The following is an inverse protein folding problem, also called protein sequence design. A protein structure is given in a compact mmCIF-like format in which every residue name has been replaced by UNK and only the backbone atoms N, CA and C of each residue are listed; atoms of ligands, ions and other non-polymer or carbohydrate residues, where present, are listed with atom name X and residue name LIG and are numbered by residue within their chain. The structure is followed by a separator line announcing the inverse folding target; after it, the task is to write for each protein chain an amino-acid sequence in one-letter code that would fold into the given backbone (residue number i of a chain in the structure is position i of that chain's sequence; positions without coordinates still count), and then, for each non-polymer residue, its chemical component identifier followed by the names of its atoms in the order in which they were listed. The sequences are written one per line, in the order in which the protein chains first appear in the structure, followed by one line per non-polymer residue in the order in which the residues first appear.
data_IF_200065118846
#
_entry.id   IF_200065118846
#
_cell.length_a   1.000
_cell.length_b   1.000
_cell.length_c   1.000
_cell.angle_alpha   90.00
_cell.angle_beta   90.00
_cell.angle_gamma   90.00
#
_symmetry.space_group_name_H-M   'P 1'
#
loop_
_entity.id
_entity.type
_entity.pdbx_description
1 polymer ?
#
# COMPACT_ATOMS: atom_id res chain seq x y z
N UNK A 1 -2.37 23.58 27.65
CA UNK A 1 -1.77 22.62 26.77
C UNK A 1 -0.39 21.76 27.41
N UNK A 2 -0.96 20.51 27.79
CA UNK A 2 0.07 19.56 27.93
C UNK A 2 0.56 19.01 27.13
N UNK A 3 2.19 19.16 27.28
CA UNK A 3 2.86 18.96 25.66
C UNK A 3 3.04 17.32 26.23
N UNK A 4 2.42 16.56 25.44
CA UNK A 4 2.54 15.03 25.29
C UNK A 4 3.93 14.37 25.79
N UNK A 5 4.86 13.91 25.97
CA UNK A 5 5.51 13.57 26.67
C UNK A 5 5.47 12.16 26.14
N UNK A 6 4.95 11.92 24.89
CA UNK A 6 5.08 10.74 24.61
C UNK A 6 6.66 10.28 23.55
N UNK A 7 7.16 9.48 24.49
CA UNK A 7 8.55 8.56 23.66
C UNK A 7 8.30 7.54 22.41
N UNK A 8 9.69 7.79 21.76
CA UNK A 8 9.19 7.00 20.62
C UNK A 8 8.59 5.58 20.92
N UNK A 9 9.12 4.61 21.77
CA UNK A 9 8.56 3.35 22.05
C UNK A 9 7.11 3.42 22.40
N UNK A 10 6.41 4.40 23.22
CA UNK A 10 4.91 4.64 23.58
C UNK A 10 3.96 4.85 22.30
N UNK A 11 4.69 5.72 21.19
CA UNK A 11 4.23 5.94 20.11
C UNK A 11 4.03 4.68 19.20
N UNK A 12 5.10 3.95 19.32
CA UNK A 12 5.27 2.23 18.76
C UNK A 12 4.58 1.62 18.82
N UNK A 13 4.07 1.55 20.51
CA UNK A 13 3.31 0.49 21.18
C UNK A 13 1.55 0.89 20.81
N UNK A 14 1.24 2.09 20.44
CA UNK A 14 0.10 2.22 20.16
C UNK A 14 -0.31 2.22 18.75
N UNK A 15 0.97 2.18 17.96
CA UNK A 15 0.73 1.53 16.35
C UNK A 15 0.62 0.46 16.45
N UNK A 16 0.96 -0.62 17.30
CA UNK A 16 0.81 -2.04 17.56
C UNK A 16 -0.23 -2.09 17.95
N UNK A 17 -1.15 -1.46 19.22
CA UNK A 17 -2.53 -1.66 19.20
C UNK A 17 -3.31 -1.44 18.42
N UNK A 18 -2.55 -0.29 17.55
CA UNK A 18 -3.72 0.34 16.45
C UNK A 18 -4.18 -0.49 15.35
N UNK A 19 -3.06 -1.81 14.89
CA UNK A 19 -2.56 -2.65 14.20
C UNK A 19 -3.55 -3.79 14.76
N UNK A 20 -3.31 -4.14 15.69
CA UNK A 20 -4.30 -5.10 16.38
C UNK A 20 -5.60 -5.13 16.23
N UNK A 21 -6.37 -3.61 17.01
CA UNK A 21 -7.30 -3.47 16.26
C UNK A 21 -8.14 -3.38 15.16
N UNK A 22 -7.07 -3.17 14.26
CA UNK A 22 -8.01 -3.25 12.60
C UNK A 22 -7.73 -4.70 12.70
N UNK A 23 -7.06 -5.51 13.12
CA UNK A 23 -7.43 -7.11 12.76
C UNK A 23 -8.48 -7.58 13.33
N UNK A 24 -8.97 -6.97 14.53
CA UNK A 24 -9.93 -7.73 15.02
C UNK A 24 -11.44 -7.10 14.20
N UNK A 25 -11.19 -6.15 13.94
CA UNK A 25 -12.22 -5.80 13.14
C UNK A 25 -12.49 -6.44 11.79
N UNK A 26 -11.42 -6.84 11.02
CA UNK A 26 -11.31 -7.65 9.94
C UNK A 26 -11.78 -8.80 10.43
N UNK A 27 -11.24 -9.32 11.11
CA UNK A 27 -12.00 -10.53 11.72
C UNK A 27 -13.26 -10.93 11.65
N UNK A 28 -14.01 -9.67 12.31
CA UNK A 28 -15.67 -9.78 12.27
C UNK A 28 -16.24 -9.00 10.63
N UNK A 29 -15.19 -8.74 9.96
CA UNK A 29 -15.96 -8.50 8.26
C UNK A 29 -15.86 -9.48 7.83
N UNK A 30 -17.12 -10.28 7.61
CA UNK A 30 -17.13 -11.05 6.34
C UNK A 30 -18.17 -12.31 7.23
N UNK A 31 -18.27 -12.44 8.70
CA UNK A 31 -19.50 -13.56 8.71
C UNK A 31 -20.63 -13.69 8.58
N UNK A 32 -21.19 -12.16 7.34
CA UNK A 32 -22.73 -12.21 7.11
C UNK A 32 -22.69 -12.16 5.88
N UNK A 33 -22.39 -12.25 4.55
CA UNK A 33 -22.58 -11.86 3.28
C UNK A 33 -21.94 -13.22 2.93
N UNK A 34 -23.02 -13.77 2.12
CA UNK A 34 -23.19 -14.91 0.84
C UNK A 34 -23.12 -14.12 -0.28
N UNK A 35 -22.23 -14.92 -1.61
CA UNK A 35 -21.93 -14.66 -2.88
C UNK A 35 -21.32 -13.89 -3.56
N UNK A 36 -20.95 -13.78 -4.80
CA UNK A 36 -19.35 -13.07 -5.41
C UNK A 36 -18.61 -11.68 -4.89
N UNK A 37 -19.89 -10.57 -4.60
CA UNK A 37 -19.18 -9.39 -3.20
C UNK A 37 -18.93 -9.80 -2.45
N UNK A 38 -19.05 -10.95 -1.67
CA UNK A 38 -18.66 -11.63 -0.16
C UNK A 38 -17.76 -11.92 -0.89
N UNK A 39 -17.05 -12.63 -1.39
CA UNK A 39 -15.53 -13.44 -1.82
C UNK A 39 -14.47 -11.97 -2.60
N UNK A 40 -15.14 -10.94 -3.54
CA UNK A 40 -13.77 -10.32 -3.28
C UNK A 40 -14.09 -9.26 -2.41
N UNK A 41 -14.64 -9.18 -1.25
CA UNK A 41 -14.46 -8.32 0.24
C UNK A 41 -13.64 -9.30 0.98
N UNK A 42 -14.26 -10.80 0.56
CA UNK A 42 -13.11 -11.50 1.51
C UNK A 42 -11.84 -11.64 1.40
N UNK A 43 -11.76 -11.34 -0.11
CA UNK A 43 -10.00 -11.63 -0.52
C UNK A 43 -9.28 -9.97 0.01
N UNK A 44 -10.22 -9.27 -0.15
CA UNK A 44 -9.68 -7.38 0.56
C UNK A 44 -9.38 -7.76 1.93
N UNK A 45 -10.35 -8.15 2.81
CA UNK A 45 -9.61 -8.16 3.86
C UNK A 45 -8.78 -9.27 4.23
N UNK A 46 -8.82 -10.21 3.74
CA UNK A 46 -7.49 -11.10 3.94
C UNK A 46 -6.10 -10.07 3.67
N UNK A 47 -5.86 -9.48 2.48
CA UNK A 47 -4.82 -9.18 2.29
C UNK A 47 -4.20 -7.58 3.37
N UNK A 48 -5.59 -6.88 4.19
CA UNK A 48 -5.49 -6.05 4.88
C UNK A 48 -5.20 -6.97 6.36
N UNK A 49 -5.56 -8.35 6.68
CA UNK A 49 -5.20 -8.74 7.85
C UNK A 49 -3.80 -9.21 7.49
N UNK A 50 -3.46 -9.79 6.72
CA UNK A 50 -1.50 -10.32 6.24
C UNK A 50 -0.70 -9.10 6.96
N UNK A 51 -1.04 -8.09 5.79
CA UNK A 51 -0.12 -6.66 6.26
C UNK A 51 -0.01 -5.87 7.57
N UNK A 52 -1.66 -6.02 8.42
CA UNK A 52 -1.45 -6.02 9.61
C UNK A 52 -0.92 -6.65 11.02
N UNK A 53 -1.10 -8.27 10.46
CA UNK A 53 -0.67 -9.33 11.15
C UNK A 53 1.08 -9.60 11.36
N UNK A 54 1.81 -9.08 9.71
CA UNK A 54 2.96 -8.72 9.27
C UNK A 54 3.55 -7.60 10.09
N UNK A 55 2.62 -6.45 10.22
CA UNK A 55 3.59 -5.02 11.04
C UNK A 55 2.91 -5.02 12.31
N UNK A 56 2.21 -5.97 13.06
CA UNK A 56 2.30 -6.18 14.59
C UNK A 56 2.95 -7.13 15.04
N UNK A 57 3.72 -8.02 14.53
CA UNK A 57 4.84 -8.97 14.25
C UNK A 57 6.10 -8.50 14.21
N UNK A 58 6.15 -8.16 13.63
CA UNK A 58 7.79 -6.91 13.42
C UNK A 58 7.68 -6.02 14.42
N UNK A 59 7.25 -5.25 14.92
CA UNK A 59 7.08 -4.00 15.61
C UNK A 59 7.04 -5.05 16.70
N UNK A 60 6.00 -5.52 17.16
CA UNK A 60 6.55 -6.38 18.86
C UNK A 60 7.40 -7.11 18.94
N UNK A 61 8.30 -7.51 18.35
CA UNK A 61 10.12 -8.33 18.10
C UNK A 61 10.76 -6.96 18.11
N UNK A 62 10.48 -6.28 17.18
CA UNK A 62 11.45 -4.99 17.38
C UNK A 62 11.30 -3.92 18.80
N UNK A 63 10.47 -4.41 19.54
CA UNK A 63 10.40 -3.94 20.76
C UNK A 63 10.82 -4.29 21.88
N UNK A 64 10.75 -6.02 21.86
CA UNK A 64 10.93 -6.60 22.89
C UNK A 64 12.11 -6.60 22.71
N UNK A 65 13.22 -6.96 21.76
CA UNK A 65 14.88 -7.27 21.37
C UNK A 65 15.71 -6.13 21.33
N UNK A 66 14.90 -4.82 21.32
CA UNK A 66 16.08 -3.31 20.79
C UNK A 66 16.07 -2.52 21.96
N UNK A 67 16.66 -1.95 22.36
CA UNK A 67 16.86 -0.61 23.08
C UNK A 67 17.25 0.84 22.38
N UNK A 68 16.98 1.36 22.80
CA UNK A 68 18.20 2.84 22.66
C UNK A 68 17.80 3.15 20.67
N UNK A 69 19.44 3.38 20.50
CA UNK A 69 20.17 3.43 18.94
C UNK A 69 19.14 2.33 18.42
N UNK A 70 19.29 0.89 18.49
CA UNK A 70 19.49 -0.43 18.24
C UNK A 70 17.55 -0.49 17.47
N UNK A 71 16.96 0.05 18.30
CA UNK A 71 15.12 0.37 18.23
C UNK A 71 15.23 1.01 17.18
N UNK A 72 15.43 2.17 17.09
CA UNK A 72 15.22 3.05 15.94
C UNK A 72 15.59 2.62 14.67
N UNK A 73 16.85 1.77 14.25
CA UNK A 73 17.37 0.90 13.30
C UNK A 73 16.69 0.24 12.78
N UNK A 74 16.67 -0.35 13.67
CA UNK A 74 15.60 -2.20 13.52
C UNK A 74 13.92 -1.06 12.64
N UNK A 75 13.37 -0.10 13.63
CA UNK A 75 12.41 0.57 12.93
C UNK A 75 12.52 0.63 11.60
N UNK A 76 13.25 1.94 11.30
CA UNK A 76 13.96 2.28 9.81
C UNK A 76 14.35 1.11 8.76
N UNK A 77 14.45 -0.08 9.39
CA UNK A 77 14.65 -1.30 8.33
C UNK A 77 13.64 -1.72 8.08
N UNK A 78 12.56 -2.04 8.84
CA UNK A 78 10.92 -2.43 8.64
C UNK A 78 9.96 -1.51 7.77
N UNK A 79 10.56 0.04 8.07
CA UNK A 79 9.51 0.93 6.72
C UNK A 79 10.40 0.52 5.82
N UNK A 80 11.50 0.74 5.02
CA UNK A 80 12.44 0.44 4.13
C UNK A 80 12.00 -0.72 3.55
N UNK A 81 11.19 -2.01 4.27
CA UNK A 81 10.82 -3.13 3.94
C UNK A 81 9.85 -3.22 3.23
N UNK A 82 8.63 -2.45 4.20
CA UNK A 82 7.41 -2.21 3.81
C UNK A 82 7.34 -1.31 2.28
N UNK A 83 8.22 0.00 2.12
CA UNK A 83 8.17 0.30 1.39
C UNK A 83 8.64 -0.25 0.13
N UNK A 84 9.24 -0.96 -0.10
CA UNK A 84 10.17 -1.76 -1.07
C UNK A 84 8.36 -3.06 -1.65
N UNK A 85 8.21 -3.54 -0.48
CA UNK A 85 7.16 -4.77 -0.48
C UNK A 85 5.60 -3.58 -1.13
N UNK A 86 5.85 -2.33 -1.00
CA UNK A 86 4.81 -1.51 -1.67
C UNK A 86 4.75 -1.34 -2.68
N UNK A 87 5.99 -0.89 -3.44
CA UNK A 87 6.50 -0.63 -4.92
C UNK A 87 6.59 -1.98 -5.80
N UNK A 88 7.07 -3.08 -5.21
CA UNK A 88 6.97 -4.11 -5.65
C UNK A 88 5.49 -4.44 -6.29
N UNK A 89 4.54 -4.64 -5.47
CA UNK A 89 3.16 -4.94 -5.63
C UNK A 89 2.74 -3.88 -6.32
N UNK A 90 2.85 -2.31 -6.28
CA UNK A 90 2.24 -1.44 -7.05
C UNK A 90 2.66 -1.99 -8.52
N UNK A 91 4.03 -2.19 -8.89
CA UNK A 91 4.74 -2.17 -10.51
C UNK A 91 3.51 -3.72 -11.02
N UNK A 92 3.51 -4.30 -9.68
CA UNK A 92 2.72 -5.87 -10.16
C UNK A 92 1.61 -5.69 -10.85
N UNK A 93 0.88 -4.63 -9.88
CA UNK A 93 -0.75 -4.20 -9.90
C UNK A 93 -0.23 -3.11 -11.42
N UNK A 94 0.07 -2.13 -11.96
CA UNK A 94 0.51 -1.99 -13.06
C UNK A 94 0.50 -2.88 -14.24
N UNK A 95 1.41 -3.92 -14.24
CA UNK A 95 1.49 -4.78 -15.02
C UNK A 95 0.41 -5.66 -15.43
N UNK A 96 -0.25 -5.95 -14.46
CA UNK A 96 -1.36 -6.68 -14.41
C UNK A 96 -2.58 -5.84 -15.09
N UNK A 97 -3.08 -4.60 -14.65
CA UNK A 97 -3.93 -3.54 -15.56
C UNK A 97 -3.84 -3.55 -16.95
N UNK A 98 -2.26 -3.61 -17.19
CA UNK A 98 -1.75 -3.51 -18.72
C UNK A 98 -2.51 -4.73 -19.67
N UNK A 99 -2.04 -5.57 -19.05
CA UNK A 99 -2.24 -7.46 -19.38
C UNK A 99 -4.05 -7.35 -19.10
N UNK A 100 -4.96 -6.61 -18.68
CA UNK A 100 -6.40 -6.70 -18.71
C UNK A 100 -6.83 -5.96 -19.96
N UNK A 101 -6.57 -4.88 -19.73
CA UNK A 101 -6.51 -3.86 -21.03
C UNK A 101 -6.27 -4.37 -22.68
N UNK A 102 -5.02 -5.27 -22.62
CA UNK A 102 -4.98 -6.16 -23.71
C UNK A 102 -6.05 -7.12 -23.87
N UNK A 103 -6.25 -8.12 -23.04
CA UNK A 103 -7.15 -9.20 -23.53
C UNK A 103 -8.65 -8.20 -23.39
N UNK A 104 -8.98 -7.67 -22.83
CA UNK A 104 -10.24 -6.87 -23.37
C UNK A 104 -10.25 -5.99 -24.81
N UNK A 105 -9.04 -5.12 -25.16
CA UNK A 105 -9.21 -5.10 -26.42
C UNK A 105 -8.89 -6.20 -27.04
N UNK A 106 -8.33 -7.38 -26.86
CA UNK A 106 -8.24 -8.73 -28.15
C UNK A 106 -9.64 -9.35 -27.80
N UNK A 107 -10.54 -8.66 -27.17
CA UNK A 107 -12.08 -9.40 -26.87
C UNK A 107 -11.61 -11.01 -26.04
N UNK A 108 -10.61 -11.48 -25.39
CA UNK A 108 -10.49 -12.64 -24.67
C UNK A 108 -11.29 -12.46 -23.06
N UNK A 109 -12.81 -12.27 -23.09
CA UNK A 109 -13.38 -12.21 -21.85
C UNK A 109 -13.27 -12.87 -20.60
N UNK A 110 -12.86 -14.02 -21.34
CA UNK A 110 -12.58 -15.16 -20.15
C UNK A 110 -11.22 -14.88 -19.56
N UNK A 111 -9.97 -14.84 -20.10
CA UNK A 111 -8.75 -14.10 -19.32
C UNK A 111 -8.85 -13.09 -18.35
N UNK A 112 -9.53 -11.65 -19.32
CA UNK A 112 -10.22 -10.66 -18.51
C UNK A 112 -10.67 -10.29 -17.40
N UNK A 113 -11.68 -11.68 -17.64
CA UNK A 113 -12.31 -11.70 -16.04
C UNK A 113 -11.74 -12.12 -15.31
N UNK A 114 -10.62 -13.61 -15.97
CA UNK A 114 -9.79 -14.39 -14.36
C UNK A 114 -8.95 -13.02 -14.32
N UNK A 115 -8.27 -11.98 -14.84
CA UNK A 115 -7.48 -10.88 -14.55
C UNK A 115 -8.09 -9.72 -13.69
N UNK A 116 -9.27 -9.70 -14.04
CA UNK A 116 -10.26 -8.39 -13.04
C UNK A 116 -9.88 -8.59 -12.39
N UNK A 117 -10.44 -10.56 -11.50
CA UNK A 117 -10.22 -11.29 -10.10
C UNK A 117 -9.19 -10.90 -9.21
N UNK A 118 -8.17 -11.08 -9.79
CA UNK A 118 -6.56 -11.23 -9.35
C UNK A 118 -6.28 -9.62 -8.78
N UNK A 119 -6.74 -8.65 -9.76
CA UNK A 119 -6.85 -7.34 -9.42
C UNK A 119 -6.95 -6.91 -8.31
N UNK A 120 -8.10 -7.46 -7.52
CA UNK A 120 -9.05 -7.04 -6.25
C UNK A 120 -8.03 -7.19 -5.05
N UNK A 121 -7.67 -8.59 -5.12
CA UNK A 121 -6.74 -8.75 -4.23
C UNK A 121 -5.42 -8.04 -4.00
N UNK A 122 -4.78 -7.84 -5.04
CA UNK A 122 -3.53 -7.16 -5.63
C UNK A 122 -3.78 -5.47 -5.06
N UNK A 123 -4.64 -5.16 -5.75
CA UNK A 123 -5.18 -3.76 -5.49
C UNK A 123 -5.45 -3.63 -3.64
N UNK A 124 -5.91 -4.22 -2.69
CA UNK A 124 -6.36 -4.17 -1.52
C UNK A 124 -4.75 -4.00 -0.79
N UNK A 125 -3.72 -5.58 -1.16
CA UNK A 125 -2.09 -5.28 -0.86
C UNK A 125 -1.59 -3.90 -0.78
N UNK A 126 -1.73 -3.65 -1.81
CA UNK A 126 -0.78 -2.17 -2.73
C UNK A 126 -1.74 -1.32 -0.87
N UNK A 127 -2.78 -1.26 -1.07
CA UNK A 127 -3.48 0.24 -0.18
C UNK A 127 -2.84 -0.31 1.14
N UNK A 128 -3.33 -1.36 1.51
CA UNK A 128 -2.78 -1.96 3.08
C UNK A 128 -1.10 -1.45 3.32
N UNK A 129 -0.12 -2.27 2.16
CA UNK A 129 1.26 -1.77 2.34
C UNK A 129 1.35 -0.17 2.73
N UNK A 130 0.95 0.22 1.54
CA UNK A 130 1.05 1.79 1.66
C UNK A 130 0.38 2.19 2.82
N UNK A 131 -0.67 1.80 3.72
CA UNK A 131 -1.11 2.60 5.00
C UNK A 131 -0.41 2.01 6.01
N UNK A 132 0.24 0.87 6.10
CA UNK A 132 1.28 0.31 7.09
C UNK A 132 2.74 1.39 6.91
N UNK A 133 3.06 1.26 5.93
CA UNK A 133 4.39 2.39 5.52
C UNK A 133 3.93 3.73 5.86
N UNK A 134 2.71 4.41 5.54
CA UNK A 134 2.45 5.87 6.28
C UNK A 134 2.04 5.86 7.83
N UNK A 135 1.30 4.89 8.24
CA UNK A 135 1.63 4.91 9.71
C UNK A 135 2.84 4.88 10.25
N UNK A 136 3.53 3.91 9.79
CA UNK A 136 4.92 3.58 10.74
C UNK A 136 6.17 4.71 10.19
N UNK A 137 6.32 6.05 8.90
CA UNK A 137 6.43 7.03 9.05
C UNK A 137 6.35 8.55 9.67
N UNK A 138 4.88 8.28 9.94
CA UNK A 138 4.56 9.20 10.67
C UNK A 138 4.34 8.68 12.07
N UNK A 139 5.17 7.94 12.70
CA UNK A 139 5.63 7.83 14.00
C UNK A 139 7.10 8.35 14.13
N UNK A 140 7.58 7.61 12.82
CA UNK A 140 8.92 8.04 12.98
C UNK A 140 9.37 9.87 12.94
N UNK A 141 8.53 10.73 11.71
CA UNK A 141 8.63 11.89 11.89
C UNK A 141 7.87 12.70 12.99
N UNK A 142 7.06 12.18 13.59
CA UNK A 142 6.68 12.81 15.11
C UNK A 142 7.19 12.41 16.38
N UNK A 143 8.37 11.63 15.83
CA UNK A 143 9.50 11.19 17.41
C UNK A 143 10.60 11.99 17.06
N UNK A 144 10.97 12.42 15.75
CA UNK A 144 12.24 13.25 15.49
C UNK A 144 13.48 12.53 15.61
N UNK A 145 13.03 11.56 15.42
CA UNK A 145 14.23 10.35 15.56
C UNK A 145 15.15 9.97 14.39
N UNK A 146 16.40 10.54 14.72
CA UNK A 146 17.47 10.85 13.16
C UNK A 146 17.75 9.23 12.47
N UNK A 147 17.70 9.49 11.25
CA UNK A 147 17.98 8.37 10.49
C UNK A 147 19.55 7.65 10.95
N UNK A 148 19.20 6.36 11.03
CA UNK A 148 20.69 5.99 10.96
C UNK A 148 21.62 6.59 9.94
N UNK A 149 22.57 6.87 10.17
CA UNK A 149 23.47 6.96 9.26
C UNK A 149 23.97 6.11 8.13
N UNK A 150 23.80 5.81 6.65
CA UNK A 150 23.66 4.69 6.03
C UNK A 150 25.34 4.33 6.03
N UNK A 151 25.42 3.24 6.45
CA UNK A 151 26.58 3.11 6.65
C UNK A 151 27.66 3.54 5.05
N UNK A 152 28.69 3.68 5.19
CA UNK A 152 29.12 3.85 3.66
C UNK A 152 29.57 2.83 3.34
N UNK A 153 29.41 1.25 3.55
CA UNK A 153 29.41 0.12 2.95
C UNK A 153 28.06 0.03 1.98
N UNK A 154 26.99 0.74 2.18
CA UNK A 154 26.38 0.29 0.97
C UNK A 154 26.18 1.05 -0.57
N UNK A 155 27.36 2.30 -0.49
CA UNK A 155 27.89 2.65 -1.94
C UNK A 155 27.97 2.10 -3.18
N UNK A 156 28.10 0.38 -2.35
CA UNK A 156 28.89 -0.56 -3.97
C UNK A 156 27.38 -1.25 -4.49
N UNK A 157 26.37 -1.65 -3.82
CA UNK A 157 25.16 -2.33 -4.38
C UNK A 157 24.14 -0.87 -5.84
N UNK A 158 24.02 0.41 -5.25
CA UNK A 158 23.82 1.31 -6.25
C UNK A 158 24.39 1.85 -7.33
N UNK A 159 25.89 1.75 -7.53
CA UNK A 159 26.67 1.42 -8.23
C UNK A 159 26.50 0.78 -9.38
N UNK A 160 26.22 -0.53 -8.62
CA UNK A 160 25.83 -2.07 -9.60
C UNK A 160 24.71 -1.97 -10.70
N UNK A 161 23.67 -1.15 -10.04
CA UNK A 161 21.87 -0.99 -10.59
C UNK A 161 22.28 0.09 -11.55
N UNK A 162 22.88 0.90 -11.34
CA UNK A 162 23.20 2.32 -12.27
C UNK A 162 23.04 1.78 -13.49
N UNK A 163 24.51 0.83 -13.79
CA UNK A 163 25.06 0.21 -15.15
C UNK A 163 24.45 -0.72 -15.94
N UNK A 164 23.42 -0.98 -15.39
CA UNK A 164 22.28 -1.44 -16.13
C UNK A 164 21.12 -1.13 -16.88
N UNK A 165 21.00 0.28 -17.09
CA UNK A 165 20.17 1.00 -17.99
C UNK A 165 20.91 0.63 -19.47
N UNK A 166 20.22 0.11 -20.44
CA UNK A 166 20.14 0.29 -21.66
C UNK A 166 20.06 1.21 -22.53
N UNK A 167 20.86 1.78 -22.60
CA UNK A 167 20.91 2.97 -23.93
C UNK A 167 19.61 3.01 -24.78
N UNK A 168 18.75 3.29 -24.88
CA UNK A 168 17.45 3.29 -25.71
C UNK A 168 18.59 4.47 -26.40
N UNK A 169 18.76 3.83 -27.82
CA UNK A 169 19.03 4.53 -29.25
C UNK A 169 17.86 5.25 -29.03
N UNK A 170 17.41 6.65 -28.66
CA UNK A 170 17.15 7.90 -29.85
C UNK A 170 16.64 7.23 -31.26
N UNK A 171 15.84 6.41 -31.59
CA UNK A 171 15.42 6.51 -33.18
C UNK A 171 13.94 7.81 -32.88
N UNK A 172 14.74 8.70 -33.63
CA UNK A 172 14.03 10.33 -34.32
C UNK A 172 12.77 9.27 -35.83
N UNK A 173 11.91 9.51 -35.08
CA UNK A 173 11.00 8.85 -36.53
C UNK A 173 9.81 10.11 -35.84
N UNK A 174 9.88 11.14 -36.72
CA UNK A 174 9.00 11.21 -37.27
C UNK A 174 7.41 11.76 -36.97
N UNK A 175 7.13 13.16 -36.54
CA UNK A 175 6.39 13.67 -37.05
C UNK A 175 4.76 13.20 -37.27
N UNK A 176 3.60 13.36 -36.71
CA UNK A 176 2.48 12.61 -36.51
C UNK A 176 1.85 14.21 -35.84
N UNK A 177 1.69 15.35 -36.26
CA UNK A 177 0.32 16.42 -35.37
C UNK A 177 -1.10 15.32 -35.58
N UNK A 178 -1.08 14.92 -34.45
CA UNK A 178 -2.63 14.45 -33.91
C UNK A 178 -2.85 15.75 -32.91
N UNK A 179 -3.99 16.82 -34.07
CA UNK A 179 -4.56 17.46 -33.54
C UNK A 179 -5.68 16.44 -32.25
N UNK A 180 -5.57 16.54 -30.85
CA UNK A 180 -6.26 16.44 -30.01
C UNK A 180 -6.97 17.90 -29.60
N UNK A 181 -8.08 18.07 -29.53
CA UNK A 181 -8.71 19.65 -29.08
C UNK A 181 -8.82 19.38 -27.91
N UNK A 182 -8.87 20.28 -26.73
CA UNK A 182 -8.94 20.57 -25.67
C UNK A 182 -10.24 20.10 -25.61
N UNK A 183 -10.48 18.89 -25.07
CA UNK A 183 -11.80 18.37 -24.47
C UNK A 183 -11.68 18.99 -22.86
N UNK A 184 -12.69 20.29 -22.47
CA UNK A 184 -12.18 20.44 -21.03
C UNK A 184 -13.06 19.07 -20.47
N UNK A 185 -12.04 18.57 -19.44
CA UNK A 185 -12.55 17.64 -18.63
C UNK A 185 -12.91 18.07 -18.01
N UNK A 186 -14.28 18.32 -17.79
CA UNK A 186 -15.06 18.74 -16.55
C UNK A 186 -14.89 17.46 -14.91
N UNK A 187 -14.56 17.79 -14.55
CA UNK A 187 -13.99 16.98 -13.30
C UNK A 187 -15.23 16.75 -12.47
N UNK A 188 -15.64 15.09 -12.64
CA UNK A 188 -16.94 14.61 -12.27
C UNK A 188 -17.32 15.21 -10.54
N UNK A 189 -17.89 16.11 -10.52
CA UNK A 189 -18.57 16.54 -8.80
C UNK A 189 -19.37 15.39 -8.00
N UNK A 190 -18.60 14.47 -7.86
CA UNK A 190 -19.01 13.40 -6.69
C UNK A 190 -20.20 13.94 -5.51
N UNK A 191 -20.64 14.59 -5.65
CA UNK A 191 -21.82 14.46 -4.79
C UNK A 191 -22.61 13.03 -4.19
N UNK A 192 -21.97 12.82 -3.28
CA UNK A 192 -22.31 11.73 -2.83
C UNK A 192 -23.70 11.96 -2.46
N UNK A 193 -24.86 11.43 -2.91
CA UNK A 193 -26.88 11.57 -2.33
C UNK A 193 -26.39 10.02 -0.93
N UNK A 194 -26.89 11.32 -0.06
CA UNK A 194 -26.61 10.61 1.15
C UNK A 194 -28.30 10.64 0.80
N UNK A 195 -28.60 8.81 1.12
CA UNK A 195 -29.94 8.17 1.05
C UNK A 195 -30.33 8.52 2.72
N UNK A 196 -31.30 8.64 2.92
CA UNK A 196 -32.03 8.63 4.15
C UNK A 196 -32.38 7.22 4.16
N UNK A 197 -31.61 6.67 5.45
CA UNK A 197 -32.20 5.43 5.99
C UNK A 197 -33.50 5.75 6.78
N UNK A 198 -34.58 5.09 6.22
CA UNK A 198 -35.99 5.11 6.53
C UNK A 198 -35.82 4.05 7.87
N UNK A 199 -35.92 4.48 9.25
CA UNK A 199 -36.26 3.65 10.61
C UNK A 199 -37.79 2.93 10.22
N UNK A 200 -37.63 1.69 9.83
CA UNK A 200 -39.05 1.35 10.24
C UNK A 200 -39.35 1.66 11.26
N UNK A 201 -40.28 1.65 12.00
CA UNK A 201 -40.81 1.62 12.84
C UNK A 201 -41.58 0.09 12.96
N UNK A 202 -41.31 -0.42 13.42
CA UNK A 202 -42.44 -1.87 14.12
C UNK A 202 -42.02 -2.27 15.83
#
# INVERSE_FOLDING_TARGET
MTANSDTFRSRLVRLVQKSRKALRLYTNVGKGQRGVIAENSESQVREWREVNAKLSRELTCILEDSAGRELSRQVFKLRDDLYTEWRTAQAALHDQQRSLIVSAESSDFIKACSLSRELVPLKARVQALQAAYHELQQVLDQSQVVPPKKSEDGRQLDSLLSESRPSQQQSEQSGGEALFGDSDFEEPEYRAKVIPLRRGDG
#
